data_IF_436808692457
#
_entry.id   IF_436808692457
#
_cell.length_a   1.000
_cell.length_b   1.000
_cell.length_c   1.000
_cell.angle_alpha   90.00
_cell.angle_beta   90.00
_cell.angle_gamma   90.00
#
_symmetry.space_group_name_H-M   'P 1'
#
loop_
_entity.id
_entity.type
_entity.pdbx_description
1 polymer ?
#
# COMPACT_ATOMS: atom_id res chain seq x y z
N UNK A 1 -34.08 22.21 7.20
CA UNK A 1 -32.41 22.11 7.33
C UNK A 1 -32.12 20.84 6.38
N UNK A 2 -31.28 20.34 5.48
CA UNK A 2 -30.52 19.75 4.57
C UNK A 2 -28.81 20.31 5.54
N UNK A 3 -28.30 19.53 5.78
CA UNK A 3 -26.77 19.40 5.83
C UNK A 3 -26.42 18.54 6.90
N UNK A 4 -26.70 17.75 7.85
CA UNK A 4 -26.00 16.92 8.48
C UNK A 4 -25.81 15.58 8.02
N UNK A 5 -26.22 15.08 6.85
CA UNK A 5 -26.42 13.71 6.54
C UNK A 5 -25.22 14.14 4.94
N UNK A 6 -24.97 15.16 4.54
CA UNK A 6 -23.88 15.39 3.43
C UNK A 6 -22.55 15.52 4.14
N UNK A 7 -22.41 16.27 5.17
CA UNK A 7 -21.02 16.25 6.04
C UNK A 7 -20.74 14.88 6.65
N UNK A 8 -21.42 13.85 6.89
CA UNK A 8 -20.76 12.89 7.16
C UNK A 8 -20.10 12.11 6.22
N UNK A 9 -20.94 12.10 4.92
CA UNK A 9 -20.34 11.23 3.94
C UNK A 9 -18.61 11.97 3.45
N UNK A 10 -18.81 13.46 3.67
CA UNK A 10 -17.36 13.80 3.27
C UNK A 10 -16.24 13.44 4.23
N UNK A 11 -16.71 13.30 5.26
CA UNK A 11 -16.09 13.11 6.29
C UNK A 11 -15.54 11.74 5.95
N UNK A 12 -16.09 10.91 5.95
CA UNK A 12 -16.05 9.40 5.52
C UNK A 12 -14.97 8.77 4.28
N UNK A 13 -15.72 10.04 3.46
CA UNK A 13 -14.80 9.73 1.92
C UNK A 13 -13.44 10.28 2.68
N UNK A 14 -12.95 11.29 2.94
CA UNK A 14 -11.87 11.85 3.30
C UNK A 14 -10.89 10.91 4.06
N UNK A 15 -11.47 10.07 4.64
CA UNK A 15 -10.49 9.27 5.67
C UNK A 15 -10.73 7.72 5.40
N UNK A 16 -11.90 7.46 4.08
CA UNK A 16 -11.42 6.67 3.28
C UNK A 16 -9.72 6.56 2.19
N UNK A 17 -10.37 7.71 1.72
CA UNK A 17 -8.87 8.41 0.67
C UNK A 17 -7.56 8.27 1.53
N UNK A 18 -7.46 8.75 3.23
CA UNK A 18 -6.29 8.86 3.60
C UNK A 18 -6.09 7.67 4.14
N UNK A 19 -6.60 6.77 4.66
CA UNK A 19 -6.24 5.16 4.71
C UNK A 19 -5.78 4.62 3.78
N UNK A 20 -6.36 4.74 1.95
CA UNK A 20 -5.84 4.05 1.30
C UNK A 20 -4.47 4.39 1.01
N UNK A 21 -4.53 6.01 0.87
CA UNK A 21 -2.79 6.56 0.85
C UNK A 21 -1.88 5.75 1.96
N UNK A 22 -2.02 5.54 3.45
CA UNK A 22 -1.37 5.50 4.21
C UNK A 22 -0.72 3.94 3.82
N UNK A 23 -2.13 3.19 3.29
CA UNK A 23 -1.97 1.96 3.29
C UNK A 23 -0.61 2.10 2.17
N UNK A 24 -0.70 2.29 0.93
CA UNK A 24 -0.02 2.59 -0.40
C UNK A 24 1.72 3.09 -0.27
N UNK A 25 1.66 3.99 1.03
CA UNK A 25 3.22 4.16 1.41
C UNK A 25 3.67 3.16 2.56
N UNK A 26 2.94 2.50 3.48
CA UNK A 26 3.37 1.54 3.90
C UNK A 26 4.04 0.14 3.44
N UNK A 27 2.82 -0.03 1.95
CA UNK A 27 3.71 -1.28 1.27
C UNK A 27 5.04 -0.88 0.72
N UNK A 28 5.15 0.56 0.12
CA UNK A 28 5.88 0.79 -0.74
C UNK A 28 7.35 1.34 0.21
N UNK A 29 7.41 1.35 1.54
CA UNK A 29 8.16 1.11 2.68
C UNK A 29 8.42 -0.70 2.59
N UNK A 30 7.60 -1.22 3.12
CA UNK A 30 7.68 -2.69 2.75
C UNK A 30 8.04 -2.80 1.93
N UNK A 31 8.66 -3.22 0.52
CA UNK A 31 9.18 -2.82 -0.91
C UNK A 31 10.84 -2.54 -0.96
N UNK A 32 10.80 -0.96 -0.44
CA UNK A 32 12.40 -0.98 0.17
C UNK A 32 13.09 -1.43 0.92
N UNK A 33 12.21 -1.72 2.10
CA UNK A 33 12.99 -2.38 3.41
C UNK A 33 13.52 -4.13 2.73
N UNK A 34 12.82 -4.25 1.86
CA UNK A 34 12.85 -5.92 1.27
C UNK A 34 13.94 -5.76 0.21
N UNK A 35 13.81 -4.86 -0.97
CA UNK A 35 14.99 -4.72 -1.52
C UNK A 35 16.35 -4.90 -0.73
N UNK A 36 16.57 -3.85 0.24
CA UNK A 36 17.74 -3.81 1.15
C UNK A 36 18.29 -4.49 2.05
N UNK A 37 17.20 -5.78 1.92
CA UNK A 37 17.49 -7.25 2.91
C UNK A 37 18.04 -8.05 1.71
N UNK A 38 17.39 -7.93 0.01
CA UNK A 38 18.06 -8.54 -0.53
C UNK A 38 19.12 -7.90 -1.36
N UNK A 39 19.86 -6.88 -1.20
CA UNK A 39 21.30 -6.33 -1.33
C UNK A 39 22.01 -6.82 -0.75
N UNK A 40 22.19 -6.74 1.17
CA UNK A 40 22.43 -7.40 2.03
C UNK A 40 22.85 -8.85 1.84
N UNK A 41 21.76 -9.37 1.76
CA UNK A 41 22.18 -11.20 1.30
C UNK A 41 22.84 -11.28 0.27
N UNK A 42 22.38 -10.61 -0.70
CA UNK A 42 23.44 -10.95 -2.06
C UNK A 42 24.74 -10.41 -1.77
N UNK A 43 25.11 -9.33 -0.68
CA UNK A 43 26.48 -9.30 -0.53
C UNK A 43 27.23 -10.18 0.49
N UNK A 44 26.16 -10.88 1.35
CA UNK A 44 26.70 -11.33 2.43
C UNK A 44 27.01 -13.23 1.85
N UNK A 45 26.78 -13.45 0.25
CA UNK A 45 26.78 -14.11 -0.29
C UNK A 45 25.81 -15.69 0.39
N UNK A 46 24.72 -15.03 1.06
CA UNK A 46 24.14 -15.92 1.84
C UNK A 46 23.02 -16.37 0.83
N UNK A 47 22.74 -17.75 0.35
CA UNK A 47 21.88 -17.83 -0.59
C UNK A 47 20.19 -18.28 -0.22
N UNK A 48 20.39 -18.70 0.58
CA UNK A 48 19.33 -18.89 1.93
C UNK A 48 18.59 -17.78 2.12
N UNK A 49 19.47 -16.72 2.74
CA UNK A 49 18.82 -15.13 2.95
C UNK A 49 18.65 -14.54 1.53
N UNK A 50 19.13 -14.83 0.55
CA UNK A 50 18.56 -14.48 -0.92
C UNK A 50 17.56 -15.04 -1.13
N UNK A 51 16.95 -16.11 -1.08
CA UNK A 51 15.91 -16.83 -0.90
C UNK A 51 14.58 -16.66 -0.14
N UNK A 52 15.02 -15.65 1.11
CA UNK A 52 14.10 -15.72 1.98
C UNK A 52 13.78 -13.70 1.60
N UNK A 53 14.35 -13.87 1.37
CA UNK A 53 14.68 -11.74 0.79
C UNK A 53 13.83 -11.65 -0.55
N UNK A 54 14.02 -12.60 -1.61
CA UNK A 54 13.08 -12.49 -3.10
C UNK A 54 11.23 -12.94 -2.32
N UNK A 55 11.08 -13.58 -1.50
CA UNK A 55 9.99 -13.78 -1.53
C UNK A 55 9.35 -13.23 -0.37
N UNK A 56 10.31 -12.04 0.56
CA UNK A 56 9.38 -10.89 0.90
C UNK A 56 9.32 -9.69 -0.02
N UNK A 57 10.21 -9.89 -0.94
CA UNK A 57 10.12 -8.55 -2.10
C UNK A 57 8.84 -9.21 -2.75
N UNK A 58 8.72 -10.22 -2.86
CA UNK A 58 7.56 -10.39 -3.89
C UNK A 58 6.20 -10.11 -2.86
N UNK A 59 5.90 -10.56 -2.03
CA UNK A 59 4.85 -10.41 -1.20
C UNK A 59 4.62 -8.95 -1.05
N UNK A 60 5.69 -7.95 -1.03
CA UNK A 60 5.91 -6.69 -0.59
C UNK A 60 4.94 -5.76 -1.70
N UNK A 61 5.63 -6.13 -3.01
CA UNK A 61 4.92 -6.01 -4.42
C UNK A 61 3.59 -6.11 -4.43
N UNK A 62 3.10 -7.84 -4.03
CA UNK A 62 1.55 -7.74 -4.54
C UNK A 62 0.44 -6.99 -3.01
N UNK A 63 1.71 -6.66 -1.75
CA UNK A 63 0.60 -6.18 -1.04
C UNK A 63 0.79 -4.36 -1.42
N UNK A 64 1.62 -3.76 -2.26
CA UNK A 64 1.78 -2.53 -3.14
C UNK A 64 0.70 -2.75 -3.99
N UNK A 65 0.69 -3.88 -4.75
CA UNK A 65 -0.39 -3.89 -5.97
C UNK A 65 -1.59 -3.55 -5.52
N UNK A 66 -2.16 -4.33 -4.36
CA UNK A 66 -3.33 -4.51 -3.80
C UNK A 66 -3.75 -3.32 -3.16
N UNK A 67 -2.81 -2.45 -2.39
CA UNK A 67 -2.85 -1.23 -2.02
C UNK A 67 -3.06 -0.18 -2.91
N UNK A 68 -2.38 -0.03 -3.93
CA UNK A 68 -2.68 0.98 -5.13
C UNK A 68 -4.13 0.76 -5.72
N UNK A 69 -4.40 -0.60 -5.84
CA UNK A 69 -5.90 -0.78 -6.35
C UNK A 69 -6.82 -0.61 -5.82
N UNK A 70 -6.90 -0.61 -4.22
CA UNK A 70 -7.58 -0.30 -3.57
C UNK A 70 -7.52 1.67 -3.35
N UNK A 71 -7.02 2.27 -3.44
CA UNK A 71 -6.34 3.81 -3.56
C UNK A 71 -6.95 4.14 -4.74
N UNK A 72 -6.64 3.56 -6.16
CA UNK A 72 -7.75 3.63 -7.28
C UNK A 72 -9.10 3.42 -7.22
N UNK A 73 -9.42 2.25 -6.21
CA UNK A 73 -11.29 2.00 -6.60
C UNK A 73 -11.47 3.39 -5.36
N UNK A 74 -10.67 3.71 -4.46
CA UNK A 74 -11.66 4.70 -3.46
C UNK A 74 -11.55 5.81 -4.31
N UNK A 75 -10.84 6.65 -5.27
CA UNK A 75 -10.89 7.49 -6.07
C UNK A 75 -11.67 7.27 -7.40
N UNK A 76 -12.38 6.05 -8.16
CA UNK A 76 -13.21 6.08 -9.22
C UNK A 76 -14.65 6.15 -8.42
N UNK A 77 -15.25 5.82 -7.34
CA UNK A 77 -15.87 5.87 -6.67
C UNK A 77 -16.43 6.87 -5.94
N UNK A 78 -15.79 8.01 -6.54
CA UNK A 78 -16.19 9.48 -5.98
C UNK A 78 -16.46 10.54 -7.37
N UNK A 79 -16.01 9.67 -8.69
CA UNK A 79 -16.60 10.14 -10.24
C UNK A 79 -17.92 10.18 -10.53
N UNK A 80 -18.72 8.81 -10.02
CA UNK A 80 -20.06 8.58 -10.28
C UNK A 80 -21.13 8.96 -9.01
N UNK A 81 -21.05 9.88 -8.23
CA UNK A 81 -22.04 10.26 -7.56
C UNK A 81 -22.27 11.72 -7.72
#
# INVERSE_FOLDING_TARGET
MPNQQQNNQQAQNAATNQAAQNAVTQAQNAVTQAQSALAQAQAAANPQAVQQAQQQLEQAQQQLAQAQATASASATNQTQG
#
